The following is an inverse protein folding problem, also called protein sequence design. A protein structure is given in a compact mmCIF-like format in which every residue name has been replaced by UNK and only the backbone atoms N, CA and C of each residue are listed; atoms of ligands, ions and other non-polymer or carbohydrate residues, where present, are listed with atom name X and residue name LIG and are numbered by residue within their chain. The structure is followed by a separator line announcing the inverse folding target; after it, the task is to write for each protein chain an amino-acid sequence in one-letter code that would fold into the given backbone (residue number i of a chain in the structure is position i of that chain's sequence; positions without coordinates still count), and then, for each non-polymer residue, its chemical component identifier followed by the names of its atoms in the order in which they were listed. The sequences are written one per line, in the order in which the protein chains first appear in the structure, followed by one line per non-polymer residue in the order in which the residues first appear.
data_IF_049179147360
#
_entry.id   IF_049179147360
#
_cell.length_a   1.000
_cell.length_b   1.000
_cell.length_c   1.000
_cell.angle_alpha   90.00
_cell.angle_beta   90.00
_cell.angle_gamma   90.00
#
_symmetry.space_group_name_H-M   'P 1'
#
loop_
_entity.id
_entity.type
_entity.pdbx_description
1 polymer ?
#
# COMPACT_ATOMS: atom_id res chain seq x y z
N UNK A 1 17.08 -3.95 -8.00
CA UNK A 1 15.55 -4.03 -8.53
C UNK A 1 14.82 -3.03 -9.46
N UNK A 2 15.32 -1.78 -9.57
CA UNK A 2 15.12 -0.57 -10.41
C UNK A 2 15.49 -1.64 -12.26
N UNK A 3 16.31 -2.00 -12.29
CA UNK A 3 16.82 -2.26 -13.80
C UNK A 3 15.56 -4.08 -14.06
N UNK A 4 15.97 -4.55 -12.94
CA UNK A 4 14.69 -5.84 -13.34
C UNK A 4 13.10 -5.08 -13.88
N UNK A 5 12.64 -4.14 -13.12
CA UNK A 5 11.16 -3.74 -13.31
C UNK A 5 11.41 -3.31 -14.23
N UNK A 6 12.10 -2.11 -15.24
CA UNK A 6 12.03 -1.41 -15.93
C UNK A 6 12.22 -2.48 -17.20
N UNK A 7 13.21 -3.77 -17.39
CA UNK A 7 13.10 -4.55 -18.04
C UNK A 7 11.79 -5.41 -18.41
N UNK A 8 10.94 -6.04 -16.80
CA UNK A 8 9.86 -6.51 -17.30
C UNK A 8 8.71 -5.81 -17.34
N UNK A 9 8.48 -4.79 -17.29
CA UNK A 9 7.28 -3.90 -16.61
C UNK A 9 7.02 -2.61 -17.69
N UNK A 10 8.42 -2.22 -18.46
CA UNK A 10 8.69 -0.68 -19.22
C UNK A 10 8.19 0.47 -18.50
N UNK A 11 7.69 1.49 -19.21
CA UNK A 11 7.37 2.34 -18.94
C UNK A 11 6.57 1.91 -18.00
N UNK A 12 5.71 1.35 -17.74
CA UNK A 12 4.46 1.28 -16.93
C UNK A 12 5.05 0.91 -15.25
N UNK A 13 6.25 0.00 -14.96
CA UNK A 13 7.19 -0.20 -14.52
C UNK A 13 7.71 0.81 -13.59
N UNK A 14 8.11 1.58 -13.87
CA UNK A 14 8.57 2.74 -13.71
C UNK A 14 7.45 4.12 -13.73
N UNK A 15 5.91 4.14 -13.70
CA UNK A 15 5.35 4.98 -12.87
C UNK A 15 4.53 4.38 -12.51
N UNK A 16 4.18 3.07 -12.11
CA UNK A 16 3.69 2.85 -10.62
C UNK A 16 4.62 2.11 -9.82
N UNK A 17 5.29 0.97 -9.61
CA UNK A 17 6.26 0.83 -8.92
C UNK A 17 7.23 1.67 -8.03
N UNK A 18 8.07 2.09 -9.21
CA UNK A 18 8.93 2.84 -8.92
C UNK A 18 8.90 4.36 -8.43
N UNK A 19 7.73 4.57 -8.57
CA UNK A 19 6.89 5.83 -7.66
C UNK A 19 5.95 5.95 -7.04
N UNK A 20 5.91 6.98 -5.66
CA UNK A 20 4.70 6.40 -4.80
C UNK A 20 4.08 8.17 -4.74
N UNK A 21 2.88 7.54 -4.51
CA UNK A 21 1.88 8.50 -4.49
C UNK A 21 1.52 8.62 -2.56
N UNK A 22 1.77 9.79 -2.68
CA UNK A 22 1.94 10.19 -0.67
C UNK A 22 0.32 10.79 -0.55
N UNK A 23 -1.05 9.80 -0.47
CA UNK A 23 -2.46 10.12 -0.65
C UNK A 23 -2.88 10.02 1.41
N UNK A 24 -3.85 11.23 1.31
CA UNK A 24 -4.45 11.18 2.94
C UNK A 24 -6.27 10.75 2.41
N UNK A 25 -6.75 9.98 3.15
CA UNK A 25 -8.22 9.77 2.78
C UNK A 25 -9.20 10.55 3.46
N UNK A 26 -9.07 11.88 3.48
CA UNK A 26 -9.78 12.98 3.73
C UNK A 26 -11.27 13.12 4.09
N UNK A 27 -11.91 12.23 2.87
CA UNK A 27 -13.19 11.98 2.85
C UNK A 27 -13.71 10.82 3.87
N UNK A 28 -12.65 9.71 3.71
CA UNK A 28 -13.41 8.68 4.74
C UNK A 28 -12.77 9.19 6.23
N UNK A 29 -11.90 10.41 6.46
CA UNK A 29 -11.80 10.38 7.56
C UNK A 29 -13.09 11.86 8.41
N UNK A 30 -13.33 12.36 7.19
CA UNK A 30 -14.37 13.27 7.29
C UNK A 30 -15.99 12.74 7.48
N UNK A 31 -16.05 11.60 6.74
CA UNK A 31 -16.89 10.77 6.95
C UNK A 31 -17.49 9.70 8.55
N UNK A 32 -16.12 9.48 9.08
CA UNK A 32 -16.16 9.31 10.17
C UNK A 32 -15.74 7.56 10.34
N UNK A 33 -15.45 7.15 9.11
CA UNK A 33 -15.09 6.08 8.47
C UNK A 33 -13.92 5.26 9.44
N UNK A 34 -13.74 4.33 10.25
CA UNK A 34 -13.26 3.61 11.06
C UNK A 34 -12.77 2.23 10.30
N UNK A 35 -11.23 2.73 9.94
CA UNK A 35 -10.17 1.62 9.23
C UNK A 35 -10.53 0.26 10.69
N UNK A 36 -10.67 -0.91 10.44
CA UNK A 36 -10.29 -2.14 10.42
C UNK A 36 -8.59 -1.89 11.01
N UNK A 37 -7.55 -1.71 10.11
CA UNK A 37 -6.54 -1.62 10.54
C UNK A 37 -5.60 -0.23 9.85
N UNK A 38 -5.83 0.79 10.75
CA UNK A 38 -5.08 1.98 10.15
C UNK A 38 -3.90 2.37 10.00
N UNK A 39 -2.72 0.98 10.32
CA UNK A 39 -1.41 0.99 10.14
C UNK A 39 -0.79 -0.38 9.78
N UNK A 40 -0.03 0.08 8.67
CA UNK A 40 0.22 -1.01 7.85
C UNK A 40 0.74 -2.05 8.45
N UNK A 41 1.77 -2.18 9.86
CA UNK A 41 2.00 -3.33 10.50
C UNK A 41 0.87 -3.93 11.08
N UNK A 42 -0.14 -3.76 11.40
CA UNK A 42 -1.47 -4.27 11.65
C UNK A 42 -2.12 -4.78 10.18
N UNK A 43 -2.10 -4.25 9.47
CA UNK A 43 -3.17 -4.94 8.20
C UNK A 43 -1.73 -6.00 7.76
N UNK A 44 -0.81 -6.12 7.98
CA UNK A 44 0.05 -7.17 7.14
C UNK A 44 0.35 -8.28 8.27
N UNK A 45 0.17 -7.98 9.65
CA UNK A 45 0.04 -8.92 10.34
C UNK A 45 -1.06 -9.79 10.14
N UNK A 46 -2.69 -9.06 9.94
CA UNK A 46 -3.51 -9.93 9.62
C UNK A 46 -3.72 -10.66 8.45
N UNK A 47 -3.26 -10.22 7.20
CA UNK A 47 -3.20 -10.40 6.29
C UNK A 47 -1.90 -11.61 6.07
N UNK A 48 -1.45 -11.64 6.62
CA UNK A 48 -0.20 -12.69 6.75
C UNK A 48 -0.32 -13.87 7.73
N UNK A 49 -1.85 -13.89 8.84
CA UNK A 49 -1.96 -14.52 9.82
C UNK A 49 -1.53 -14.52 10.64
N UNK A 50 -0.84 -13.46 11.19
CA UNK A 50 -0.03 -13.09 12.53
C UNK A 50 -0.54 -12.74 13.67
N UNK A 51 -1.90 -12.82 13.46
CA UNK A 51 -2.84 -11.89 14.67
C UNK A 51 -2.78 -12.92 15.60
N UNK A 52 -2.86 -14.22 15.44
CA UNK A 52 -3.26 -14.96 16.35
C UNK A 52 -1.78 -15.66 17.45
N UNK A 53 -1.82 -14.75 18.62
CA UNK A 53 -0.86 -15.27 19.82
C UNK A 53 -2.08 -15.16 20.82
#
# INVERSE_FOLDING_TARGET
PTAAVKLIFGRMGRETLLTGQRVRPAVLEASGFRFGYPDLSAALRFTLGRDAE
#
